data_IF_002005604923
#
_entry.id   IF_002005604923
#
_cell.length_a   1.000
_cell.length_b   1.000
_cell.length_c   1.000
_cell.angle_alpha   90.00
_cell.angle_beta   90.00
_cell.angle_gamma   90.00
#
_symmetry.space_group_name_H-M   'P 1'
#
loop_
_entity.id
_entity.type
_entity.pdbx_description
1 polymer ?
#
# COMPACT_ATOMS: atom_id res chain seq x y z
N UNK A 1 -51.97 -35.54 6.64
CA UNK A 1 -51.54 -34.10 6.50
C UNK A 1 -50.44 -34.51 5.58
N UNK A 2 -50.23 -34.66 4.88
CA UNK A 2 -49.48 -34.57 3.67
C UNK A 2 -49.76 -34.12 2.56
N UNK A 3 -50.20 -33.21 1.81
CA UNK A 3 -50.75 -31.98 0.87
C UNK A 3 -51.50 -30.95 0.73
N UNK A 4 -49.83 -30.02 1.03
CA UNK A 4 -50.15 -29.06 0.87
C UNK A 4 -49.01 -27.83 0.88
N UNK A 5 -47.38 -28.54 0.43
CA UNK A 5 -46.30 -28.24 0.37
C UNK A 5 -45.95 -28.21 -0.69
N UNK A 6 -46.53 -28.07 -2.16
CA UNK A 6 -46.23 -28.95 -3.12
C UNK A 6 -46.45 -27.77 -4.44
N UNK A 7 -47.29 -26.77 -4.22
CA UNK A 7 -48.03 -25.91 -5.15
C UNK A 7 -47.44 -24.72 -5.47
N UNK A 8 -46.33 -24.34 -4.60
CA UNK A 8 -46.00 -22.85 -4.36
C UNK A 8 -44.35 -22.73 -5.21
N UNK A 9 -44.09 -23.76 -5.59
CA UNK A 9 -42.87 -23.94 -6.08
C UNK A 9 -42.45 -23.65 -7.60
N UNK A 10 -43.75 -23.74 -8.01
CA UNK A 10 -43.69 -24.31 -9.63
C UNK A 10 -44.50 -23.21 -10.45
N UNK A 11 -44.49 -21.86 -10.31
CA UNK A 11 -44.86 -20.48 -10.76
C UNK A 11 -43.91 -19.59 -10.56
N UNK A 12 -42.53 -19.79 -10.57
CA UNK A 12 -41.36 -18.70 -10.92
C UNK A 12 -40.23 -19.13 -11.81
N UNK A 13 -40.51 -20.19 -12.47
CA UNK A 13 -39.65 -21.33 -13.60
C UNK A 13 -39.14 -20.42 -14.98
N UNK A 14 -39.66 -19.38 -15.29
CA UNK A 14 -39.60 -18.48 -16.55
C UNK A 14 -39.05 -17.53 -16.90
N UNK A 15 -38.80 -16.73 -15.74
CA UNK A 15 -38.30 -15.28 -15.90
C UNK A 15 -36.82 -15.12 -14.69
N UNK A 16 -36.16 -15.20 -15.21
CA UNK A 16 -34.46 -15.49 -14.54
C UNK A 16 -33.28 -15.92 -15.75
N UNK A 17 -34.15 -15.63 -16.98
CA UNK A 17 -32.89 -16.08 -18.19
C UNK A 17 -32.75 -15.38 -18.99
N UNK A 18 -32.93 -13.87 -19.01
CA UNK A 18 -32.49 -12.89 -20.17
C UNK A 18 -32.62 -11.28 -19.29
N UNK A 19 -31.25 -11.50 -18.52
CA UNK A 19 -30.29 -10.01 -18.31
C UNK A 19 -29.25 -10.29 -18.27
N UNK A 20 -28.06 -10.98 -18.74
CA UNK A 20 -26.81 -10.48 -18.94
C UNK A 20 -25.90 -11.21 -19.88
N UNK A 21 -26.63 -10.38 -21.38
CA UNK A 21 -25.67 -9.98 -22.75
C UNK A 21 -26.08 -9.12 -22.94
N UNK A 22 -25.40 -7.85 -22.25
CA UNK A 22 -24.83 -6.90 -22.81
C UNK A 22 -23.87 -6.74 -23.54
N UNK A 23 -24.23 -6.87 -24.70
CA UNK A 23 -23.15 -7.16 -25.67
C UNK A 23 -22.35 -5.44 -25.43
N UNK A 24 -21.20 -5.53 -25.30
CA UNK A 24 -20.13 -4.80 -25.22
C UNK A 24 -20.55 -4.14 -26.66
N UNK A 25 -21.19 -3.39 -26.93
CA UNK A 25 -21.28 -2.74 -28.32
C UNK A 25 -20.39 -1.53 -27.78
N UNK A 26 -19.18 -1.38 -28.27
CA UNK A 26 -17.97 -0.71 -28.77
C UNK A 26 -18.61 0.47 -28.81
N UNK A 27 -19.08 1.34 -27.94
CA UNK A 27 -19.78 3.24 -28.13
C UNK A 27 -18.30 3.34 -28.90
N UNK A 28 -18.41 3.99 -30.28
CA UNK A 28 -16.87 4.79 -30.68
C UNK A 28 -16.97 5.64 -29.51
N UNK A 29 -15.76 5.29 -29.24
CA UNK A 29 -15.19 6.06 -27.98
C UNK A 29 -14.83 7.46 -28.56
N UNK A 30 -15.49 8.43 -28.05
CA UNK A 30 -15.81 10.08 -28.88
C UNK A 30 -14.21 9.84 -28.02
N UNK A 31 -13.25 10.79 -28.75
CA UNK A 31 -11.83 10.60 -28.49
C UNK A 31 -11.98 11.76 -26.80
N UNK A 32 -11.32 10.99 -26.08
CA UNK A 32 -11.37 12.11 -24.75
C UNK A 32 -10.76 13.04 -24.78
N UNK A 33 -11.53 14.12 -24.55
CA UNK A 33 -10.89 15.61 -25.32
C UNK A 33 -9.45 15.41 -24.42
N UNK A 34 -8.45 16.01 -24.66
CA UNK A 34 -6.81 16.16 -24.34
C UNK A 34 -6.82 16.71 -23.09
N UNK A 35 -6.34 16.04 -21.96
CA UNK A 35 -6.19 16.02 -20.57
C UNK A 35 -5.11 17.04 -20.40
N UNK A 36 -4.64 17.58 -21.68
CA UNK A 36 -4.03 18.60 -21.61
C UNK A 36 -4.31 19.91 -22.27
N UNK A 37 -4.55 21.48 -21.81
CA UNK A 37 -4.57 22.30 -22.40
C UNK A 37 -3.96 22.47 -23.83
N UNK A 38 -4.59 22.87 -25.03
CA UNK A 38 -4.06 23.35 -26.56
C UNK A 38 -2.71 23.71 -26.14
N UNK A 39 -2.64 25.14 -25.77
CA UNK A 39 -1.32 25.89 -25.19
C UNK A 39 0.31 25.08 -24.61
N UNK A 40 -0.42 24.06 -23.47
CA UNK A 40 0.29 23.26 -22.55
C UNK A 40 0.93 21.87 -22.80
N UNK A 41 -0.13 21.48 -24.36
CA UNK A 41 0.07 20.44 -25.56
C UNK A 41 1.20 21.00 -25.89
N UNK A 42 1.32 21.65 -26.51
CA UNK A 42 2.35 22.28 -27.03
C UNK A 42 3.70 22.62 -26.70
N UNK A 43 3.77 22.68 -25.60
CA UNK A 43 4.83 22.95 -24.57
C UNK A 43 5.43 21.65 -24.62
N UNK A 44 4.68 20.32 -24.12
CA UNK A 44 4.51 19.35 -24.03
C UNK A 44 5.40 18.24 -25.28
N UNK A 45 4.73 18.54 -26.38
CA UNK A 45 5.43 18.14 -27.60
C UNK A 45 6.37 18.61 -28.27
N UNK A 46 6.92 19.84 -27.63
CA UNK A 46 8.25 20.65 -27.86
C UNK A 46 9.04 20.31 -27.27
N UNK A 47 8.83 19.49 -25.80
CA UNK A 47 9.70 19.18 -24.77
C UNK A 47 10.28 17.64 -24.91
N UNK A 48 9.36 16.56 -25.80
CA UNK A 48 9.36 15.71 -25.89
C UNK A 48 10.72 15.48 -27.32
N UNK A 49 10.35 16.65 -28.09
CA UNK A 49 11.36 16.58 -29.54
C UNK A 49 12.62 17.40 -28.87
N UNK A 50 12.51 18.10 -27.94
CA UNK A 50 13.81 18.81 -27.41
C UNK A 50 14.81 17.78 -26.97
N UNK A 51 14.11 17.10 -25.99
CA UNK A 51 14.86 15.91 -25.01
C UNK A 51 14.89 14.77 -26.01
N UNK A 52 14.49 14.60 -26.91
CA UNK A 52 15.21 13.48 -27.80
C UNK A 52 16.47 13.76 -28.62
N UNK A 53 16.48 15.18 -29.19
CA UNK A 53 17.63 16.04 -29.29
C UNK A 53 18.99 16.36 -29.09
N UNK A 54 18.79 17.07 -27.52
CA UNK A 54 18.92 17.01 -26.46
C UNK A 54 18.93 16.87 -25.25
N UNK A 55 19.89 15.83 -24.45
CA UNK A 55 19.06 15.66 -23.46
C UNK A 55 19.33 16.75 -22.09
N UNK A 56 18.65 16.76 -20.96
CA UNK A 56 18.72 17.10 -19.61
C UNK A 56 20.08 17.30 -19.60
N UNK A 57 20.37 19.00 -18.92
CA UNK A 57 21.92 19.56 -18.58
C UNK A 57 21.57 20.67 -17.39
N UNK A 58 22.52 20.62 -17.25
CA UNK A 58 22.37 22.39 -15.91
C UNK A 58 22.16 23.46 -16.95
N UNK A 59 22.23 23.88 -18.27
CA UNK A 59 21.41 24.99 -18.83
C UNK A 59 20.05 24.81 -19.31
N UNK A 60 19.37 23.81 -19.07
CA UNK A 60 18.04 23.35 -19.45
C UNK A 60 16.97 23.15 -18.65
N UNK A 61 18.06 22.35 -17.52
CA UNK A 61 16.86 21.83 -16.43
C UNK A 61 15.91 22.47 -15.82
N UNK A 62 16.63 23.93 -15.50
CA UNK A 62 15.29 24.89 -14.74
C UNK A 62 14.41 25.29 -15.77
N UNK A 63 14.41 25.29 -16.85
CA UNK A 63 13.33 25.39 -17.69
C UNK A 63 12.35 24.24 -17.82
N UNK A 64 13.07 22.58 -18.11
CA UNK A 64 12.43 21.63 -18.16
C UNK A 64 11.41 20.93 -17.06
N UNK A 65 12.02 21.84 -15.63
CA UNK A 65 11.33 21.20 -14.35
C UNK A 65 9.81 21.49 -14.19
N UNK A 66 9.82 22.54 -14.67
CA UNK A 66 8.12 23.30 -14.76
C UNK A 66 6.96 22.05 -15.20
N UNK A 67 7.51 22.32 -16.49
CA UNK A 67 6.67 21.27 -17.55
C UNK A 67 6.49 19.73 -17.20
N UNK A 68 7.95 19.03 -16.99
CA UNK A 68 7.88 17.76 -16.12
C UNK A 68 6.76 17.48 -15.21
N UNK A 69 6.96 18.72 -14.29
CA UNK A 69 5.88 18.70 -12.87
C UNK A 69 4.39 18.90 -13.61
N UNK A 70 4.29 19.97 -14.29
CA UNK A 70 2.39 20.03 -14.89
C UNK A 70 2.41 19.22 -15.44
N UNK A 71 3.21 18.23 -16.33
CA UNK A 71 2.79 17.34 -17.24
C UNK A 71 2.66 15.61 -16.23
N UNK A 72 3.51 15.26 -15.62
CA UNK A 72 3.66 14.76 -14.55
C UNK A 72 2.09 14.61 -13.73
N UNK A 73 1.51 16.09 -13.22
CA UNK A 73 0.59 16.07 -12.35
C UNK A 73 -0.71 15.67 -13.39
N UNK A 74 -0.79 16.53 -14.64
CA UNK A 74 -1.91 16.23 -15.30
C UNK A 74 -2.44 14.68 -15.84
N UNK A 75 -1.03 14.23 -15.70
CA UNK A 75 -1.00 12.27 -16.27
C UNK A 75 -1.48 11.80 -14.66
N UNK A 76 -0.95 12.16 -13.55
CA UNK A 76 -1.49 11.60 -12.48
C UNK A 76 -2.76 11.86 -12.04
N UNK A 77 -3.71 12.73 -12.07
CA UNK A 77 -4.92 12.65 -12.42
C UNK A 77 -5.92 11.93 -13.51
N UNK A 78 -5.37 11.30 -14.30
CA UNK A 78 -5.66 10.50 -15.07
C UNK A 78 -6.29 9.15 -14.47
N UNK A 79 -5.18 9.57 -13.18
CA UNK A 79 -4.98 8.27 -12.68
C UNK A 79 -3.78 6.76 -12.79
N UNK A 80 -2.80 7.56 -13.92
CA UNK A 80 -1.16 7.15 -14.07
C UNK A 80 -0.26 7.09 -12.18
N UNK A 81 0.83 6.10 -12.47
CA UNK A 81 1.46 6.46 -11.48
C UNK A 81 2.98 6.55 -11.99
N UNK A 82 3.64 7.34 -10.72
CA UNK A 82 4.53 8.02 -11.25
C UNK A 82 5.89 7.59 -10.45
N UNK A 83 7.13 7.97 -10.53
CA UNK A 83 8.37 7.96 -9.30
C UNK A 83 7.65 8.61 -8.41
N UNK A 84 7.46 8.48 -7.28
CA UNK A 84 6.56 9.47 -5.93
C UNK A 84 8.07 10.26 -5.42
N UNK A 85 9.37 10.42 -6.05
CA UNK A 85 10.42 11.57 -5.76
C UNK A 85 10.64 12.43 -6.72
N UNK A 86 10.02 11.72 -7.64
CA UNK A 86 10.11 13.14 -8.98
C UNK A 86 9.66 14.70 -8.63
N UNK A 87 8.80 14.58 -7.88
CA UNK A 87 8.45 15.83 -6.98
C UNK A 87 9.54 17.03 -6.17
N UNK A 88 10.11 15.58 -5.41
CA UNK A 88 11.39 16.20 -4.82
C UNK A 88 12.92 16.74 -6.09
N UNK A 89 12.75 15.69 -6.71
CA UNK A 89 13.53 15.91 -7.73
C UNK A 89 13.44 17.06 -8.69
N UNK A 90 12.41 17.25 -8.80
CA UNK A 90 11.82 18.60 -9.90
C UNK A 90 11.99 19.90 -9.32
N UNK A 91 11.96 19.86 -7.62
CA UNK A 91 12.37 21.02 -7.01
C UNK A 91 13.62 21.28 -6.91
N UNK A 92 14.80 20.52 -6.69
CA UNK A 92 16.42 20.54 -6.62
C UNK A 92 16.26 21.78 -7.59
N UNK A 93 16.61 21.92 -9.17
CA UNK A 93 17.08 22.79 -9.77
C UNK A 93 16.20 23.83 -9.40
N UNK A 94 15.42 24.52 -9.07
CA UNK A 94 14.52 25.54 -8.48
C UNK A 94 14.63 26.21 -7.37
N UNK A 95 15.09 25.24 -6.27
CA UNK A 95 15.03 25.77 -4.74
C UNK A 95 17.05 25.71 -4.56
N UNK A 96 17.90 24.73 -5.03
CA UNK A 96 19.11 24.73 -4.63
C UNK A 96 19.95 24.82 -6.09
N UNK A 97 20.97 25.40 -6.10
CA UNK A 97 21.72 25.80 -7.89
C UNK A 97 23.34 24.64 -6.96
N UNK A 98 23.33 23.77 -6.25
CA UNK A 98 24.36 23.86 -6.23
C UNK A 98 25.15 22.34 -6.79
N UNK A 99 26.33 22.44 -7.24
CA UNK A 99 26.91 21.24 -8.14
C UNK A 99 27.19 19.69 -7.80
N UNK A 100 26.69 19.80 -6.67
CA UNK A 100 26.46 18.42 -6.45
C UNK A 100 25.02 17.43 -7.28
N UNK A 101 24.42 18.08 -6.72
CA UNK A 101 22.82 17.92 -6.46
C UNK A 101 22.29 17.75 -7.99
N UNK A 102 22.40 18.83 -8.87
CA UNK A 102 22.72 19.16 -10.40
C UNK A 102 22.47 17.80 -10.85
N UNK A 103 23.10 16.54 -10.88
CA UNK A 103 23.67 15.81 -11.84
C UNK A 103 22.68 14.41 -11.59
N UNK A 104 22.31 14.34 -10.31
CA UNK A 104 21.28 13.27 -10.04
C UNK A 104 19.74 13.97 -10.13
N UNK A 105 19.18 15.17 -10.10
CA UNK A 105 18.49 15.73 -10.97
C UNK A 105 17.60 15.75 -12.27
N UNK A 106 19.08 15.71 -12.74
CA UNK A 106 19.37 15.73 -14.30
C UNK A 106 18.97 14.00 -14.56
N UNK A 107 18.78 13.51 -14.08
CA UNK A 107 18.79 11.90 -14.64
C UNK A 107 17.44 11.63 -14.55
N UNK A 108 17.25 11.92 -13.00
CA UNK A 108 15.28 11.62 -12.51
C UNK A 108 15.05 12.62 -13.90
N UNK A 109 14.65 13.68 -14.32
CA UNK A 109 14.21 14.63 -15.25
C UNK A 109 14.66 13.92 -16.36
N UNK A 110 15.44 13.65 -16.75
CA UNK A 110 15.49 12.61 -18.09
C UNK A 110 14.63 10.86 -18.08
N UNK A 111 14.56 10.57 -16.97
CA UNK A 111 14.12 9.48 -16.93
C UNK A 111 12.73 9.89 -16.97
N UNK A 112 12.24 10.83 -16.24
CA UNK A 112 10.64 11.20 -16.06
C UNK A 112 10.22 11.50 -17.45
N UNK A 113 10.79 12.55 -18.15
CA UNK A 113 10.63 12.89 -19.37
C UNK A 113 10.56 11.72 -20.38
N UNK A 114 11.38 11.04 -20.41
CA UNK A 114 10.91 9.01 -20.66
C UNK A 114 9.91 8.66 -20.66
N UNK A 115 9.79 8.28 -19.34
CA UNK A 115 8.61 7.95 -18.79
C UNK A 115 6.94 8.32 -19.30
N UNK A 116 7.50 9.70 -19.25
CA UNK A 116 5.61 10.80 -19.68
C UNK A 116 5.68 10.48 -20.96
N UNK A 117 6.57 10.39 -21.74
CA UNK A 117 6.18 10.32 -23.33
C UNK A 117 5.99 8.86 -23.60
N UNK A 118 6.85 7.95 -22.82
CA UNK A 118 5.91 6.64 -23.30
C UNK A 118 4.57 6.38 -22.98
N UNK A 119 3.99 6.91 -21.52
CA UNK A 119 2.57 6.85 -21.18
C UNK A 119 1.91 8.14 -22.09
N UNK A 120 2.20 8.88 -22.28
CA UNK A 120 1.28 9.89 -23.30
C UNK A 120 1.18 9.23 -24.70
N UNK A 121 2.42 9.03 -25.25
CA UNK A 121 2.48 8.16 -26.87
C UNK A 121 1.20 6.99 -26.48
N UNK A 122 1.27 6.00 -25.44
CA UNK A 122 1.06 4.66 -25.98
C UNK A 122 0.06 4.77 -24.94
N UNK A 123 -1.43 4.69 -24.71
CA UNK A 123 -2.27 4.10 -23.96
C UNK A 123 -1.81 3.10 -23.02
N UNK A 124 -2.01 2.91 -22.08
CA UNK A 124 -1.40 1.62 -21.48
C UNK A 124 -0.44 1.18 -21.44
N UNK A 125 0.62 1.63 -22.43
CA UNK A 125 2.32 1.88 -22.13
C UNK A 125 2.44 0.26 -21.62
N UNK A 126 2.71 0.30 -20.39
CA UNK A 126 3.19 0.10 -19.41
C UNK A 126 2.40 -1.52 -18.83
N UNK A 127 0.96 -1.42 -18.75
CA UNK A 127 0.15 -2.45 -18.50
C UNK A 127 0.37 -2.63 -17.05
N UNK A 128 -0.87 -3.03 -16.20
CA UNK A 128 -1.07 -3.60 -14.82
C UNK A 128 -0.35 -4.52 -13.98
N UNK A 129 0.18 -4.35 -12.73
CA UNK A 129 0.68 -5.42 -11.72
C UNK A 129 -0.70 -5.57 -11.16
N UNK A 130 -1.40 -6.99 -11.64
CA UNK A 130 -2.42 -7.59 -10.16
C UNK A 130 -2.17 -8.35 -9.00
N UNK A 131 -3.07 -8.75 -8.07
CA UNK A 131 -2.72 -9.74 -7.43
C UNK A 131 -3.21 -10.47 -7.10
N UNK A 132 -3.68 -12.52 -6.94
CA UNK A 132 -4.87 -13.23 -6.58
C UNK A 132 -4.71 -13.45 -5.62
N UNK A 133 -3.82 -12.76 -4.47
CA UNK A 133 -3.61 -13.07 -2.97
C UNK A 133 -3.87 -11.86 -2.15
N UNK A 134 -4.73 -10.69 -2.02
CA UNK A 134 -4.95 -9.39 -1.28
C UNK A 134 -5.16 -9.66 0.07
N UNK A 135 -4.61 -11.22 0.44
CA UNK A 135 -5.25 -11.41 1.98
C UNK A 135 -6.86 -11.29 2.56
N UNK A 136 -7.48 -11.15 3.64
CA UNK A 136 -6.30 -10.85 5.02
C UNK A 136 -5.05 -11.61 5.09
N UNK A 137 -3.84 -10.98 5.37
CA UNK A 137 -3.14 -12.25 6.31
C UNK A 137 -2.53 -11.50 8.02
N UNK A 138 -2.15 -12.85 8.76
CA UNK A 138 -2.00 -12.30 10.13
C UNK A 138 -0.38 -12.16 9.95
N UNK A 139 -0.37 -10.88 10.87
CA UNK A 139 1.11 -10.65 10.68
C UNK A 139 2.02 -11.53 11.20
N UNK A 140 3.60 -11.71 10.69
CA UNK A 140 4.03 -12.94 10.81
C UNK A 140 4.19 -14.35 10.68
N UNK A 141 3.00 -14.25 9.82
CA UNK A 141 2.35 -15.73 8.93
C UNK A 141 3.23 -15.97 8.01
N UNK A 142 3.33 -17.01 7.32
CA UNK A 142 3.99 -17.29 6.02
C UNK A 142 3.00 -17.35 4.71
N UNK A 143 2.87 -16.60 3.92
CA UNK A 143 1.81 -17.08 2.75
C UNK A 143 2.46 -16.67 1.55
N UNK A 144 1.51 -17.90 0.49
CA UNK A 144 2.22 -17.40 -0.80
C UNK A 144 1.47 -16.32 -1.48
N UNK A 145 1.87 -15.13 -1.98
CA UNK A 145 1.63 -14.21 -2.59
C UNK A 145 1.73 -14.16 -4.42
N UNK A 146 0.49 -13.98 -5.19
CA UNK A 146 0.88 -14.08 -6.50
C UNK A 146 0.85 -12.53 -7.50
N UNK A 147 1.86 -11.74 -7.89
CA UNK A 147 1.13 -10.63 -8.36
C UNK A 147 1.84 -11.07 -9.81
N UNK A 148 0.90 -10.47 -10.50
CA UNK A 148 0.38 -10.69 -12.43
C UNK A 148 0.88 -9.61 -12.76
N UNK A 149 2.02 -9.16 -13.89
CA UNK A 149 2.15 -8.52 -14.71
C UNK A 149 1.42 -8.69 -15.82
N UNK A 150 1.00 -8.12 -16.56
CA UNK A 150 0.18 -7.73 -17.74
C UNK A 150 0.86 -7.02 -18.78
N UNK A 151 1.75 -7.52 -19.96
CA UNK A 151 2.85 -6.45 -20.80
C UNK A 151 1.39 -5.51 -21.32
N UNK A 152 1.92 -4.14 -20.94
CA UNK A 152 1.18 -3.23 -21.50
C UNK A 152 1.51 -3.12 -23.26
N UNK A 153 0.76 -2.24 -23.45
CA UNK A 153 0.56 -1.70 -25.69
C UNK A 153 1.91 -1.42 -25.85
N UNK A 154 2.89 -0.77 -25.09
CA UNK A 154 4.50 -0.73 -25.89
C UNK A 154 5.38 -2.11 -25.77
N UNK A 155 4.87 -3.13 -25.11
CA UNK A 155 5.28 -4.48 -24.99
C UNK A 155 6.65 -4.14 -23.98
N UNK A 156 7.91 -4.89 -24.28
CA UNK A 156 8.99 -5.28 -23.14
C UNK A 156 9.68 -6.00 -24.37
N UNK A 157 10.69 -4.76 -24.43
CA UNK A 157 11.78 -5.56 -25.60
C UNK A 157 13.08 -6.66 -24.69
N UNK A 158 13.99 -7.35 -25.12
CA UNK A 158 14.74 -7.74 -24.69
C UNK A 158 15.32 -7.25 -23.99
N UNK A 159 16.28 -7.83 -23.10
CA UNK A 159 17.08 -6.51 -22.23
C UNK A 159 16.31 -6.42 -20.88
N UNK A 160 14.84 -5.90 -21.27
CA UNK A 160 14.06 -5.32 -20.33
C UNK A 160 14.07 -6.08 -19.04
N UNK A 161 12.83 -5.88 -18.50
CA UNK A 161 12.03 -6.84 -17.60
C UNK A 161 11.79 -5.92 -15.84
N UNK A 162 11.58 -6.53 -14.82
CA UNK A 162 11.26 -6.42 -13.74
C UNK A 162 12.48 -5.71 -12.62
N UNK A 163 12.04 -5.33 -11.13
CA UNK A 163 12.68 -4.93 -10.16
C UNK A 163 12.09 -4.73 -9.05
N UNK A 164 12.07 -5.89 -8.42
CA UNK A 164 11.32 -5.76 -6.92
C UNK A 164 11.86 -5.38 -5.75
N UNK A 165 11.26 -4.01 -5.93
CA UNK A 165 12.17 -3.36 -4.41
C UNK A 165 11.16 -4.09 -3.54
N UNK A 166 12.03 -3.06 -2.47
CA UNK A 166 11.50 -3.23 -0.69
C UNK A 166 11.51 -1.70 0.05
N UNK A 167 10.05 -1.70 0.04
CA UNK A 167 9.30 -0.91 1.09
C UNK A 167 10.04 -0.47 2.72
N UNK A 168 10.12 0.76 2.80
CA UNK A 168 11.57 1.20 3.83
C UNK A 168 10.88 1.31 5.20
N UNK A 169 9.54 1.30 5.14
CA UNK A 169 8.33 1.05 6.73
C UNK A 169 8.16 -0.16 6.74
N UNK A 170 8.17 -1.35 5.45
CA UNK A 170 7.76 -2.87 5.99
C UNK A 170 9.51 -3.52 6.48
N UNK A 171 8.69 -4.62 7.01
CA UNK A 171 10.03 -5.48 7.69
C UNK A 171 9.62 -7.49 7.31
N UNK A 172 8.54 -7.05 6.34
CA UNK A 172 8.44 -8.83 5.77
C UNK A 172 9.93 -9.03 5.26
N UNK A 173 9.79 -10.59 4.73
CA UNK A 173 10.82 -11.52 4.55
C UNK A 173 11.49 -10.88 3.07
N UNK A 174 13.04 -11.44 3.08
CA UNK A 174 13.42 -10.71 2.02
C UNK A 174 13.36 -11.58 0.65
N UNK A 175 13.19 -11.73 -0.07
CA UNK A 175 12.68 -13.00 -1.42
C UNK A 175 14.28 -13.06 -1.56
N UNK A 176 13.93 -14.86 -2.13
CA UNK A 176 15.00 -15.38 -2.92
C UNK A 176 14.92 -16.49 -3.58
N UNK A 177 15.86 -16.81 -4.93
CA UNK A 177 15.68 -17.42 -5.54
C UNK A 177 16.40 -18.81 -5.64
N UNK A 178 17.22 -19.12 -4.62
CA UNK A 178 18.46 -20.11 -4.47
C UNK A 178 17.75 -21.49 -3.88
N UNK A 179 17.02 -21.13 -2.62
CA UNK A 179 16.46 -22.36 -1.51
C UNK A 179 15.79 -22.41 -1.78
N UNK A 180 14.89 -23.09 -2.36
CA UNK A 180 13.52 -23.64 -2.56
C UNK A 180 13.21 -24.31 -1.17
N UNK A 181 13.36 -25.07 -0.43
CA UNK A 181 13.03 -25.27 0.72
C UNK A 181 13.13 -24.14 1.99
N UNK A 182 13.37 -22.89 1.48
CA UNK A 182 13.69 -22.14 3.02
C UNK A 182 12.71 -20.98 2.69
N UNK A 183 12.46 -20.11 3.61
CA UNK A 183 10.69 -19.26 3.97
C UNK A 183 11.99 -17.87 2.49
N UNK A 184 10.69 -17.01 2.27
CA UNK A 184 10.84 -16.15 1.07
C UNK A 184 11.34 -16.72 -0.56
N UNK A 185 11.13 -17.86 -0.52
CA UNK A 185 11.52 -18.45 -1.97
C UNK A 185 10.50 -17.63 -2.75
N UNK A 186 11.50 -17.48 -4.05
CA UNK A 186 10.55 -16.80 -5.06
C UNK A 186 10.65 -17.10 -6.24
N UNK A 187 9.63 -17.44 -7.05
CA UNK A 187 9.56 -17.64 -8.35
C UNK A 187 9.27 -16.96 -9.54
N UNK A 188 9.52 -16.91 -10.95
CA UNK A 188 9.22 -15.99 -11.59
C UNK A 188 9.05 -17.05 -12.92
N UNK A 189 8.11 -16.59 -13.64
CA UNK A 189 7.25 -17.27 -15.03
C UNK A 189 6.59 -16.26 -16.03
N UNK A 190 7.01 -16.82 -17.39
CA UNK A 190 6.21 -15.95 -18.05
C UNK A 190 5.14 -16.63 -19.29
N UNK A 191 4.00 -15.99 -19.53
CA UNK A 191 3.21 -17.04 -20.57
C UNK A 191 3.77 -17.27 -21.63
N UNK A 192 4.65 -16.58 -22.06
CA UNK A 192 5.84 -17.07 -23.34
C UNK A 192 6.94 -17.68 -22.90
N UNK A 193 6.82 -18.92 -23.49
CA UNK A 193 7.87 -19.93 -23.21
C UNK A 193 9.27 -20.06 -23.69
N UNK A 194 9.05 -19.00 -24.61
CA UNK A 194 10.59 -18.89 -25.28
C UNK A 194 11.50 -17.29 -24.46
N UNK A 195 10.66 -16.92 -23.40
CA UNK A 195 11.07 -15.65 -22.62
C UNK A 195 11.65 -16.96 -21.14
N UNK A 196 12.58 -16.25 -21.00
CA UNK A 196 13.35 -16.36 -19.74
C UNK A 196 13.75 -15.32 -19.21
N UNK A 197 14.55 -15.56 -17.85
CA UNK A 197 14.91 -14.42 -16.91
C UNK A 197 15.73 -14.63 -16.29
N UNK A 198 16.97 -13.90 -16.59
CA UNK A 198 18.36 -13.76 -16.08
C UNK A 198 17.66 -13.00 -14.60
N UNK A 199 18.46 -13.58 -13.47
CA UNK A 199 18.41 -13.03 -12.25
C UNK A 199 19.32 -11.89 -12.03
N UNK A 200 19.52 -10.95 -11.83
CA UNK A 200 20.45 -10.07 -11.05
C UNK A 200 20.02 -9.36 -9.75
N UNK A 201 20.80 -7.83 -9.88
CA UNK A 201 20.62 -7.14 -8.63
C UNK A 201 20.68 -5.63 -9.19
N UNK A 202 19.73 -4.88 -8.94
CA UNK A 202 20.03 -3.45 -9.24
C UNK A 202 20.47 -2.94 -8.26
N UNK A 203 21.21 -2.21 -8.13
CA UNK A 203 21.44 -1.01 -7.00
C UNK A 203 20.75 0.19 -7.41
N UNK A 204 19.72 0.65 -5.95
CA UNK A 204 19.25 1.77 -5.73
C UNK A 204 20.18 2.61 -4.58
N UNK A 205 21.05 3.93 -4.99
CA UNK A 205 21.99 4.21 -4.41
C UNK A 205 21.25 5.43 -3.10
N UNK A 206 20.24 5.35 -3.26
CA UNK A 206 19.47 6.37 -1.80
C UNK A 206 18.38 6.13 -1.62
N UNK A 207 17.81 6.60 -0.83
CA UNK A 207 16.37 6.61 -0.51
C UNK A 207 15.76 6.90 -1.72
N UNK A 208 14.34 6.28 -2.50
CA UNK A 208 14.13 6.55 -3.18
C UNK A 208 12.41 6.02 -2.92
N UNK A 209 11.37 6.46 -2.95
CA UNK A 209 10.25 6.24 -2.72
C UNK A 209 9.66 5.15 -1.76
N UNK A 210 10.31 5.79 -0.71
CA UNK A 210 10.05 5.18 0.74
C UNK A 210 10.42 3.47 0.44
N UNK A 211 11.57 3.45 -0.69
CA UNK A 211 12.19 1.63 -0.89
C UNK A 211 13.27 1.82 -0.20
N UNK A 212 13.83 1.11 0.70
CA UNK A 212 15.29 1.20 1.38
C UNK A 212 16.09 1.32 0.16
N UNK A 213 17.29 1.70 0.82
CA UNK A 213 18.36 1.99 -0.48
C UNK A 213 19.34 0.53 -0.60
N UNK A 214 19.82 -0.24 -1.31
CA UNK A 214 20.04 -1.68 -1.44
C UNK A 214 20.41 -1.79 -2.75
N UNK A 215 20.29 -3.11 -2.90
CA UNK A 215 20.12 -4.32 -4.23
C UNK A 215 19.77 -5.25 -4.04
N UNK A 216 18.16 -4.77 -4.23
CA UNK A 216 16.70 -5.29 -4.53
C UNK A 216 17.05 -6.63 -5.39
N UNK A 217 16.48 -7.64 -6.14
CA UNK A 217 16.27 -8.41 -7.36
C UNK A 217 15.49 -8.13 -8.24
N UNK A 218 16.45 -8.14 -9.33
CA UNK A 218 16.25 -7.45 -10.79
C UNK A 218 16.20 -9.36 -11.71
N UNK A 219 15.15 -9.03 -12.81
CA UNK A 219 15.01 -10.26 -13.46
C UNK A 219 14.85 -9.18 -14.60
N UNK A 220 15.81 -9.51 -16.05
CA UNK A 220 15.98 -9.36 -17.00
C UNK A 220 15.73 -10.17 -18.11
N UNK A 221 14.78 -9.57 -18.91
CA UNK A 221 14.24 -10.56 -20.31
C UNK A 221 15.38 -10.97 -21.16
N UNK A 222 15.27 -12.09 -21.38
CA UNK A 222 16.37 -12.81 -22.40
C UNK A 222 15.47 -13.98 -23.30
N UNK A 223 15.90 -13.89 -24.43
CA UNK A 223 15.71 -14.64 -25.62
C UNK A 223 14.53 -14.32 -26.61
N UNK A 224 13.60 -13.27 -26.17
CA UNK A 224 12.63 -12.68 -26.82
C UNK A 224 12.09 -11.54 -26.34
N UNK A 225 11.58 -10.76 -27.27
CA UNK A 225 10.81 -9.51 -26.19
C UNK A 225 9.01 -9.96 -26.33
N UNK A 226 8.82 -9.36 -24.76
CA UNK A 226 7.55 -9.22 -24.54
C UNK A 226 5.50 -8.70 -25.19
N UNK A 227 5.36 -9.48 -25.74
CA UNK A 227 4.13 -8.32 -26.89
C UNK A 227 3.01 -8.11 -25.51
N UNK A 228 1.82 -7.60 -25.98
CA UNK A 228 0.74 -6.88 -25.47
C UNK A 228 -0.01 -7.97 -25.19
N UNK A 229 -0.37 -7.98 -23.54
CA UNK A 229 -0.86 -9.15 -23.09
C UNK A 229 -0.46 -10.30 -22.78
N UNK A 230 1.03 -10.61 -23.29
CA UNK A 230 1.70 -11.91 -22.39
C UNK A 230 1.89 -11.63 -20.95
N UNK A 231 2.05 -12.22 -20.10
CA UNK A 231 2.31 -12.45 -18.57
C UNK A 231 3.35 -12.42 -18.25
N UNK A 232 4.00 -11.64 -17.04
CA UNK A 232 5.01 -11.86 -15.80
C UNK A 232 4.28 -12.43 -15.17
N UNK A 233 4.51 -13.78 -14.24
CA UNK A 233 3.69 -14.07 -12.75
C UNK A 233 4.92 -14.23 -11.67
N UNK A 234 5.21 -13.51 -11.01
CA UNK A 234 5.72 -13.46 -9.81
C UNK A 234 5.37 -13.95 -8.41
N UNK A 235 5.70 -15.38 -8.19
CA UNK A 235 4.94 -16.20 -6.86
C UNK A 235 6.07 -15.63 -5.48
N UNK A 236 5.36 -15.28 -4.93
CA UNK A 236 6.53 -14.76 -3.41
C UNK A 236 5.86 -16.03 -2.51
N UNK A 237 7.11 -16.48 -1.75
CA UNK A 237 6.53 -17.66 -1.04
C UNK A 237 5.90 -18.65 -1.72
N UNK A 238 6.84 -19.46 -2.92
CA UNK A 238 6.66 -20.03 -3.39
C UNK A 238 6.90 -21.69 -2.89
N UNK A 239 5.56 -22.49 -2.65
CA UNK A 239 6.00 -23.55 -1.89
C UNK A 239 5.74 -25.11 -2.49
N UNK A 240 5.92 -24.84 -4.14
CA UNK A 240 5.92 -26.35 -5.17
C UNK A 240 6.99 -27.08 -4.18
N UNK A 241 7.61 -26.50 -3.74
CA UNK A 241 9.27 -27.06 -3.54
C UNK A 241 9.50 -27.41 -2.01
N UNK A 242 8.22 -27.24 -1.40
CA UNK A 242 9.04 -27.12 0.34
C UNK A 242 9.27 -25.90 1.04
N UNK A 243 9.08 -24.84 0.34
CA UNK A 243 9.24 -23.45 1.44
C UNK A 243 8.34 -23.51 2.37
N UNK A 244 8.56 -22.59 3.29
CA UNK A 244 6.97 -22.62 4.26
C UNK A 244 6.28 -21.05 3.63
N UNK A 245 6.84 -20.63 2.97
CA UNK A 245 6.39 -19.54 2.23
C UNK A 245 6.66 -18.06 2.56
N UNK A 246 6.30 -17.30 2.03
CA UNK A 246 6.70 -15.69 2.68
C UNK A 246 6.58 -14.85 3.86
N UNK A 247 7.21 -14.77 4.58
CA UNK A 247 7.20 -14.13 5.94
C UNK A 247 6.48 -12.55 5.89
N UNK A 248 5.00 -12.71 6.21
CA UNK A 248 4.63 -11.05 6.12
C UNK A 248 4.98 -10.60 7.44
N UNK A 249 5.16 -9.22 7.36
CA UNK A 249 5.41 -8.07 8.23
C UNK A 249 5.31 -8.07 9.51
N UNK A 250 5.53 -7.47 10.56
CA UNK A 250 5.40 -7.63 11.88
C UNK A 250 4.12 -7.00 12.34
N UNK A 251 4.19 -5.51 11.57
CA UNK A 251 3.20 -4.71 11.63
C UNK A 251 1.39 -5.13 10.68
N UNK A 252 0.31 -4.97 11.50
CA UNK A 252 -0.73 -4.75 10.63
C UNK A 252 -0.81 -3.60 9.92
N UNK A 253 -1.04 -3.96 8.32
CA UNK A 253 -1.38 -2.13 7.17
C UNK A 253 -2.81 -2.66 6.49
N UNK A 254 -3.38 -1.98 6.12
CA UNK A 254 -4.64 -2.13 5.17
C UNK A 254 -4.77 -1.95 3.82
N UNK A 255 -2.84 -1.87 3.60
CA UNK A 255 -2.53 -1.68 1.77
C UNK A 255 -1.24 -1.92 1.87
N UNK A 256 -0.25 -3.18 2.38
CA UNK A 256 0.79 -3.52 1.90
C UNK A 256 1.30 -3.41 0.94
N UNK A 257 2.48 -3.24 0.33
CA UNK A 257 2.36 -3.11 -1.13
C UNK A 257 3.90 -3.91 -1.14
N UNK A 258 3.90 -4.94 -2.23
CA UNK A 258 4.93 -5.25 -2.79
C UNK A 258 5.28 -4.57 -4.24
N UNK A 259 6.40 -3.39 -4.30
CA UNK A 259 6.72 -2.51 -5.47
C UNK A 259 7.37 -3.28 -6.42
N UNK A 260 6.54 -3.45 -8.27
CA UNK A 260 6.88 -4.12 -8.95
C UNK A 260 7.02 -2.60 -10.05
N UNK A 261 8.35 -2.21 -10.46
CA UNK A 261 8.86 -1.60 -11.22
C UNK A 261 9.38 -2.33 -12.73
N UNK A 262 8.56 -1.71 -14.01
CA UNK A 262 9.29 -2.55 -15.07
C UNK A 262 9.86 -1.45 -16.06
N UNK A 263 11.04 -2.23 -16.32
CA UNK A 263 12.03 -1.75 -17.76
C UNK A 263 11.46 -2.19 -18.72
N UNK A 264 10.73 -1.21 -19.90
CA UNK A 264 10.26 -1.48 -21.09
C UNK A 264 11.26 -2.16 -22.19
N UNK A 265 12.30 -0.92 -22.17
CA UNK A 265 13.38 -1.41 -23.11
C UNK A 265 14.95 -1.62 -22.99
N UNK A 266 14.57 -1.84 -21.27
CA UNK A 266 15.96 -2.29 -21.30
C UNK A 266 17.45 -1.51 -20.79
N UNK A 267 16.97 -0.25 -20.73
CA UNK A 267 17.82 1.09 -20.23
C UNK A 267 18.04 1.31 -18.86
N UNK A 268 17.20 0.47 -18.29
CA UNK A 268 17.38 0.34 -16.57
C UNK A 268 16.97 2.15 -16.35
N UNK A 269 15.52 2.34 -16.98
CA UNK A 269 14.43 3.31 -16.94
C UNK A 269 13.70 2.24 -16.01
N UNK A 270 13.60 2.54 -14.97
CA UNK A 270 12.48 1.11 -14.28
C UNK A 270 10.96 2.33 -13.83
N UNK A 271 9.72 2.29 -14.43
CA UNK A 271 8.54 2.83 -14.54
C UNK A 271 7.68 2.23 -13.71
N UNK A 272 6.72 3.10 -12.69
CA UNK A 272 5.87 2.61 -11.88
C UNK A 272 5.27 2.04 -12.21
N UNK A 273 4.29 1.32 -11.37
CA UNK A 273 3.16 0.70 -11.93
C UNK A 273 2.20 0.89 -10.58
N UNK A 274 0.74 1.01 -11.28
CA UNK A 274 -0.20 0.61 -9.68
C UNK A 274 0.33 -0.47 -8.74
N UNK A 275 0.89 -0.78 -7.70
CA UNK A 275 0.55 -1.77 -6.59
C UNK A 275 -0.41 -1.74 -6.12
N UNK A 276 -0.36 -3.54 -6.25
CA UNK A 276 -1.83 -3.95 -5.59
C UNK A 276 -1.79 -3.47 -3.95
N UNK A 277 -3.03 -3.52 -3.19
CA UNK A 277 -2.67 -3.82 -1.73
C UNK A 277 -3.02 -4.82 -1.28
N UNK A 278 -2.39 -5.41 -0.35
CA UNK A 278 -2.58 -6.67 0.42
C UNK A 278 -2.80 -6.22 1.60
N UNK A 279 -3.88 -6.69 2.33
CA UNK A 279 -4.04 -6.76 3.88
C UNK A 279 -3.43 -7.43 4.78
N UNK A 280 -3.37 -6.66 5.91
CA UNK A 280 -2.66 -7.23 6.39
C UNK A 280 -2.57 -7.24 8.25
N UNK A 281 -3.05 -8.43 8.89
CA UNK A 281 -4.10 -7.74 10.29
C UNK A 281 -3.55 -8.39 11.20
N UNK A 282 -3.71 -8.04 12.45
CA UNK A 282 -3.09 -8.11 13.81
C UNK A 282 -3.82 -9.70 14.30
N UNK A 283 -2.78 -10.44 15.23
CA UNK A 283 -3.41 -11.75 15.24
C UNK A 283 -4.13 -11.91 16.52
N UNK A 284 -4.27 -13.19 17.24
CA UNK A 284 -4.34 -13.70 18.73
C UNK A 284 -4.18 -12.05 19.47
N UNK A 285 -5.41 -12.00 20.48
CA UNK A 285 -5.41 -11.02 21.59
C UNK A 285 -4.30 -11.75 22.53
N UNK A 286 -3.34 -10.73 22.53
CA UNK A 286 -2.50 -10.64 23.85
C UNK A 286 -2.12 -9.81 25.17
N UNK A 287 -2.65 -8.49 24.36
CA UNK A 287 -2.75 -7.94 25.81
C UNK A 287 -4.07 -6.50 25.06
N UNK A 288 -3.84 -5.83 26.47
CA UNK A 288 -4.76 -4.22 25.84
C UNK A 288 -4.40 -3.17 26.70
N UNK A 289 -4.27 -2.03 25.78
CA UNK A 289 -4.67 -0.82 26.02
C UNK A 289 -5.46 -0.50 26.42
N UNK A 290 -5.32 1.34 27.77
CA UNK A 290 -6.08 1.71 27.89
C UNK A 290 -6.10 2.91 28.34
N UNK A 291 -6.64 4.11 27.60
CA UNK A 291 -6.69 5.10 27.54
C UNK A 291 -7.72 6.39 27.43
N UNK A 292 -7.64 7.29 28.61
CA UNK A 292 -8.68 8.05 29.19
C UNK A 292 -8.03 9.52 29.23
N UNK A 293 -8.41 10.51 29.06
CA UNK A 293 -7.60 12.12 29.29
C UNK A 293 -6.90 12.05 30.54
N UNK A 294 -5.78 12.49 30.65
CA UNK A 294 -4.95 12.56 31.82
C UNK A 294 -5.36 13.61 33.20
N UNK A 295 -6.24 14.43 32.77
CA UNK A 295 -6.57 15.23 33.51
C UNK A 295 -8.10 15.71 33.26
N UNK A 296 -9.06 16.06 34.44
CA UNK A 296 -10.21 16.34 34.45
C UNK A 296 -10.93 16.78 35.39
N UNK A 297 -12.01 17.68 35.40
CA UNK A 297 -12.50 18.40 36.57
C UNK A 297 -13.96 17.27 37.10
N UNK A 298 -13.94 17.53 38.34
CA UNK A 298 -15.07 16.47 38.86
C UNK A 298 -16.70 16.79 38.30
N UNK A 299 -17.21 15.62 37.89
CA UNK A 299 -18.36 15.40 37.09
C UNK A 299 -18.03 15.82 35.47
N UNK A 300 -17.03 15.94 35.34
CA UNK A 300 -16.56 16.05 33.35
C UNK A 300 -16.78 14.99 33.07
N UNK A 301 -17.69 15.15 31.65
CA UNK A 301 -17.52 14.10 30.73
C UNK A 301 -16.57 13.42 30.15
N UNK A 302 -15.83 12.05 30.42
CA UNK A 302 -14.68 12.33 29.07
C UNK A 302 -14.89 10.77 28.91
N UNK A 303 -14.20 10.01 27.73
CA UNK A 303 -14.48 8.93 27.68
C UNK A 303 -12.85 7.89 27.82
N UNK A 304 -13.52 6.89 27.41
CA UNK A 304 -12.62 5.67 27.97
C UNK A 304 -12.57 4.54 26.49
N UNK A 305 -11.48 4.52 25.93
CA UNK A 305 -10.74 3.75 25.10
C UNK A 305 -10.26 2.35 25.28
N UNK A 306 -10.60 1.48 24.97
CA UNK A 306 -10.01 0.14 25.21
C UNK A 306 -9.43 -0.61 23.52
N UNK A 307 -8.28 -0.58 23.41
CA UNK A 307 -7.44 -1.49 22.07
C UNK A 307 -7.12 -2.73 22.71
N UNK A 308 -7.32 -3.80 22.34
CA UNK A 308 -7.06 -4.98 22.21
C UNK A 308 -5.79 -5.69 20.95
N UNK A 309 -5.36 -5.74 21.50
CA UNK A 309 -3.65 -5.81 20.81
C UNK A 309 -3.10 -7.22 20.91
N UNK A 310 -2.51 -7.54 20.22
CA UNK A 310 -1.49 -9.26 19.56
C UNK A 310 0.09 -8.62 20.12
N UNK A 311 0.36 -10.04 20.10
CA UNK A 311 2.04 -9.77 20.84
C UNK A 311 3.02 -8.81 20.15
N UNK A 312 2.19 -8.91 19.13
CA UNK A 312 3.38 -6.99 18.05
C UNK A 312 2.49 -5.87 18.81
N UNK A 313 1.80 -5.50 19.36
CA UNK A 313 0.75 -4.11 19.61
C UNK A 313 0.00 -4.05 18.06
N UNK A 314 -0.18 -5.01 17.28
CA UNK A 314 -1.30 -4.76 16.02
C UNK A 314 -3.02 -5.02 17.27
N UNK A 315 -3.49 -4.19 16.34
CA UNK A 315 -5.12 -4.14 16.48
C UNK A 315 -5.20 -6.08 16.72
N UNK A 316 -5.77 -6.76 17.69
CA UNK A 316 -6.10 -7.79 16.93
C UNK A 316 -7.22 -8.24 16.51
N UNK A 317 -7.11 -9.09 15.47
CA UNK A 317 -8.82 -9.81 14.76
C UNK A 317 -9.08 -11.06 14.48
N UNK A 318 -8.24 -11.71 15.64
CA UNK A 318 -9.58 -12.71 16.69
C UNK A 318 -10.24 -12.47 17.14
N UNK A 319 -10.87 -13.86 17.59
CA UNK A 319 -11.70 -13.80 18.93
C UNK A 319 -11.17 -12.86 19.90
N UNK A 320 -11.71 -11.86 20.79
CA UNK A 320 -11.30 -11.11 22.21
C UNK A 320 -12.31 -11.96 22.52
N UNK A 321 -11.26 -11.82 24.20
CA UNK A 321 -12.22 -11.93 25.09
C UNK A 321 -13.21 -11.23 25.70
N UNK A 322 -14.47 -11.78 26.89
CA UNK A 322 -14.91 -11.30 27.73
C UNK A 322 -13.98 -10.68 28.61
N UNK A 323 -14.52 -8.47 28.63
CA UNK A 323 -13.69 -8.02 29.72
C UNK A 323 -14.90 -7.42 30.39
N UNK A 324 -14.25 -7.28 31.86
CA UNK A 324 -14.88 -6.46 33.16
C UNK A 324 -13.58 -5.46 32.94
N UNK A 325 -14.23 -4.11 33.59
CA UNK A 325 -13.95 -2.87 33.68
C UNK A 325 -14.40 -2.59 34.89
N UNK A 326 -13.16 -1.72 35.57
CA UNK A 326 -13.51 -1.45 37.01
C UNK A 326 -12.89 -0.10 37.41
N UNK A 327 -13.20 0.47 38.01
CA UNK A 327 -13.15 1.31 38.65
C UNK A 327 -12.90 1.88 40.40
N UNK A 328 -11.69 1.45 40.95
CA UNK A 328 -11.38 1.11 43.00
C UNK A 328 -12.40 -0.30 43.03
N UNK A 329 -12.47 -1.24 42.40
CA UNK A 329 -13.07 -2.51 42.01
C UNK A 329 -14.51 -2.26 42.09
N UNK A 330 -14.86 -1.92 41.78
CA UNK A 330 -16.48 -1.72 41.85
C UNK A 330 -16.57 -1.76 39.95
N UNK A 331 -17.31 -2.04 39.90
CA UNK A 331 -17.68 -2.71 38.12
C UNK A 331 -18.38 -1.40 37.09
N UNK A 332 -17.84 -0.92 36.14
CA UNK A 332 -18.86 0.24 35.56
C UNK A 332 -19.37 -0.61 33.92
N UNK A 333 -18.32 -1.71 33.49
CA UNK A 333 -19.02 -1.79 32.21
C UNK A 333 -18.71 -3.67 32.52
N UNK A 334 -19.61 -3.95 31.29
CA UNK A 334 -18.90 -5.64 31.02
C UNK A 334 -18.55 -5.39 29.22
N UNK A 335 -17.85 -5.89 28.49
CA UNK A 335 -17.98 -5.83 27.15
C UNK A 335 -17.63 -7.86 26.89
N UNK A 336 -18.77 -7.93 26.09
CA UNK A 336 -19.04 -9.18 25.53
C UNK A 336 -17.47 -9.58 24.55
N UNK A 337 -17.49 -11.03 24.75
CA UNK A 337 -16.82 -11.35 23.67
C UNK A 337 -17.12 -11.51 22.19
N UNK A 338 -15.80 -10.79 21.53
CA UNK A 338 -15.87 -10.09 19.98
C UNK A 338 -14.90 -10.17 19.00
N UNK A 339 -15.04 -9.43 17.77
CA UNK A 339 -14.04 -8.91 17.04
C UNK A 339 -13.66 -7.72 17.44
N UNK A 340 -14.21 -6.91 17.46
CA UNK A 340 -13.63 -5.52 17.25
C UNK A 340 -12.76 -4.77 18.50
N UNK A 341 -11.71 -5.19 17.97
CA UNK A 341 -10.23 -4.93 18.97
C UNK A 341 -9.97 -3.24 19.40
N UNK A 342 -11.43 -2.44 19.23
CA UNK A 342 -11.18 -0.79 19.52
C UNK A 342 -12.47 -0.60 19.88
N UNK A 343 -12.95 -0.71 21.93
CA UNK A 343 -14.02 -0.42 22.17
C UNK A 343 -13.84 1.18 22.55
N UNK A 344 -15.01 2.07 22.65
CA UNK A 344 -14.71 3.47 23.05
C UNK A 344 -16.14 3.29 24.02
N UNK A 345 -16.22 3.51 25.17
CA UNK A 345 -17.01 3.93 26.28
C UNK A 345 -17.31 5.71 26.98
N UNK A 346 -18.28 6.00 25.87
CA UNK A 346 -18.51 7.76 25.97
C UNK A 346 -19.34 8.18 27.14
N UNK A 347 -18.54 9.41 27.88
CA UNK A 347 -19.52 9.61 29.34
C UNK A 347 -19.35 9.40 30.43
N UNK A 348 -18.09 8.94 30.86
CA UNK A 348 -17.80 8.18 31.97
C UNK A 348 -17.59 9.53 32.93
N UNK A 349 -17.96 9.32 34.11
CA UNK A 349 -17.48 10.91 35.54
C UNK A 349 -16.92 10.27 36.60
N UNK A 350 -16.34 11.13 36.91
CA UNK A 350 -15.91 11.15 38.50
C UNK A 350 -15.79 12.19 39.10
N UNK A 351 -16.59 12.02 40.36
CA UNK A 351 -17.03 13.59 40.93
C UNK A 351 -15.72 13.66 42.00
N UNK A 352 -15.43 12.90 42.64
CA UNK A 352 -14.34 12.64 43.88
C UNK A 352 -13.13 13.02 43.12
N UNK A 353 -12.39 14.56 43.47
CA UNK A 353 -10.88 14.68 43.23
C UNK A 353 -9.91 13.68 43.78
N UNK A 354 -9.09 13.60 42.92
CA UNK A 354 -7.95 12.60 42.77
C UNK A 354 -7.23 11.45 41.77
N UNK A 355 -6.40 10.74 42.10
CA UNK A 355 -6.12 10.34 40.80
C UNK A 355 -6.47 8.62 40.41
N UNK A 356 -7.08 8.44 39.76
CA UNK A 356 -7.49 7.04 39.46
C UNK A 356 -6.80 6.23 38.59
N UNK A 357 -7.60 5.17 38.26
CA UNK A 357 -6.90 4.31 36.78
C UNK A 357 -7.81 2.98 36.88
N UNK A 358 -8.75 3.13 35.69
CA UNK A 358 -9.72 2.06 35.28
C UNK A 358 -8.52 0.79 35.21
N UNK A 359 -9.50 -0.37 35.52
CA UNK A 359 -8.69 -1.76 35.39
C UNK A 359 -9.70 -2.58 34.44
N UNK A 360 -8.85 -3.28 33.46
CA UNK A 360 -9.62 -4.19 32.24
C UNK A 360 -8.85 -5.18 32.53
N UNK A 361 -9.95 -6.21 32.73
CA UNK A 361 -9.49 -7.58 33.00
C UNK A 361 -10.46 -8.71 32.47
N UNK A 362 -9.62 -9.51 31.43
CA UNK A 362 -10.64 -10.79 30.74
C UNK A 362 -10.74 -11.94 31.92
N UNK A 363 -11.75 -12.48 31.27
CA UNK A 363 -13.14 -13.53 32.31
C UNK A 363 -11.70 -14.38 32.50
N UNK A 364 -11.52 -14.90 31.62
CA UNK A 364 -10.39 -16.48 32.11
C UNK A 364 -8.80 -15.22 32.52
N UNK A 365 -9.02 -14.23 32.88
CA UNK A 365 -7.71 -13.67 33.31
C UNK A 365 -6.36 -13.23 32.76
N UNK A 366 -6.45 -13.51 31.46
CA UNK A 366 -4.97 -13.98 30.27
C UNK A 366 -4.93 -12.40 30.20
N UNK A 367 -5.71 -11.24 30.48
CA UNK A 367 -5.05 -10.07 30.31
C UNK A 367 -5.87 -9.09 31.41
N UNK A 368 -4.93 -8.49 32.22
CA UNK A 368 -5.37 -7.56 33.45
C UNK A 368 -4.42 -6.05 33.37
N UNK A 369 -5.08 -4.96 33.08
CA UNK A 369 -4.11 -3.98 32.43
C UNK A 369 -5.00 -2.44 33.38
N UNK A 370 -4.21 -1.82 33.92
CA UNK A 370 -4.66 -0.78 34.20
C UNK A 370 -4.67 0.54 32.67
N UNK A 371 -5.21 1.57 33.04
CA UNK A 371 -5.58 2.58 31.89
C UNK A 371 -4.44 3.66 32.42
N UNK A 372 -3.99 4.46 31.59
CA UNK A 372 -3.24 5.70 32.43
C UNK A 372 -3.53 6.02 33.40
N UNK A 373 -3.49 7.45 34.57
CA UNK A 373 -4.04 7.48 35.25
C UNK A 373 -4.83 8.79 35.01
N UNK A 374 -5.72 8.99 35.31
CA UNK A 374 -6.82 10.30 35.06
C UNK A 374 -7.23 11.34 36.57
N UNK A 375 -6.10 12.30 36.63
CA UNK A 375 -6.53 13.24 37.58
C UNK A 375 -7.69 13.98 38.05
N UNK A 376 -8.40 13.70 38.31
CA UNK A 376 -9.79 14.35 38.88
C UNK A 376 -8.92 15.59 39.54
N UNK A 377 -9.20 17.01 38.99
CA UNK A 377 -8.81 18.31 39.43
C UNK A 377 -9.98 19.59 39.53
N UNK A 378 -10.16 20.07 41.07
CA UNK A 378 -11.12 21.00 40.70
C UNK A 378 -10.08 22.24 39.79
N UNK A 379 -10.96 23.13 39.33
CA UNK A 379 -10.56 24.05 38.34
C UNK A 379 -9.26 23.76 37.57
N UNK A 380 -9.32 22.93 36.73
CA UNK A 380 -7.64 22.65 35.85
C UNK A 380 -7.56 23.72 35.20
N UNK A 381 -6.15 24.40 35.07
CA UNK A 381 -5.88 25.39 34.36
C UNK A 381 -6.02 24.83 32.34
N UNK A 382 -5.92 23.21 31.91
CA UNK A 382 -5.82 22.77 31.00
C UNK A 382 -6.69 21.12 31.25
N UNK A 383 -6.24 20.79 29.84
CA UNK A 383 -6.69 19.32 29.79
C UNK A 383 -5.23 18.54 29.20
N UNK A 384 -5.01 17.55 29.59
CA UNK A 384 -3.95 16.57 29.04
C UNK A 384 -4.91 15.82 28.13
N UNK A 385 -4.09 15.23 26.86
CA UNK A 385 -4.89 13.74 26.47
C UNK A 385 -3.66 13.08 25.67
N UNK A 386 -3.86 12.11 25.30
CA UNK A 386 -2.81 10.88 24.71
C UNK A 386 -3.50 10.72 23.49
N UNK A 387 -2.45 10.95 21.79
CA UNK A 387 -2.29 10.68 20.69
C UNK A 387 -1.31 10.38 20.20
N UNK A 388 -1.17 9.48 18.82
CA UNK A 388 -0.03 9.76 18.59
C UNK A 388 -0.92 10.82 16.99
N UNK A 389 0.96 11.58 16.34
CA UNK A 389 0.63 12.42 15.62
C UNK A 389 1.58 12.17 14.40
N UNK A 390 2.20 11.19 14.93
CA UNK A 390 3.41 10.91 13.69
C UNK A 390 3.08 9.44 13.09
N UNK A 391 2.70 9.64 11.85
CA UNK A 391 2.60 8.68 11.24
C UNK A 391 3.13 8.63 9.58
N UNK A 392 3.37 7.47 9.26
CA UNK A 392 4.32 7.07 8.11
C UNK A 392 2.84 6.35 7.27
N UNK A 393 2.08 7.24 6.16
CA UNK A 393 1.30 5.97 5.21
C UNK A 393 1.35 6.27 4.22
N UNK A 394 1.21 5.81 3.20
CA UNK A 394 0.69 5.88 1.90
C UNK A 394 0.61 7.47 1.55
N UNK A 395 0.48 8.30 1.72
CA UNK A 395 0.79 9.60 1.62
C UNK A 395 1.77 10.57 1.19
N UNK A 396 2.76 9.65 2.11
CA UNK A 396 4.29 9.75 2.26
C UNK A 396 4.89 8.60 2.37
N UNK A 397 6.07 8.40 3.07
CA UNK A 397 7.26 7.51 2.86
C UNK A 397 6.63 5.59 3.45
N UNK A 398 5.77 5.75 3.97
CA UNK A 398 5.01 4.47 4.34
C UNK A 398 3.94 3.89 3.42
N UNK A 399 2.97 3.23 4.07
CA UNK A 399 1.84 2.31 3.51
C UNK A 399 0.98 2.68 4.39
N UNK A 400 -0.83 2.64 3.13
CA UNK A 400 -1.46 1.97 4.38
C UNK A 400 -2.43 3.35 4.41
N UNK A 401 -3.67 3.09 4.47
CA UNK A 401 -4.37 4.66 4.76
C UNK A 401 -4.14 5.11 5.93
N UNK A 402 -4.49 6.67 6.56
CA UNK A 402 -4.85 6.78 7.58
C UNK A 402 -6.10 6.74 8.65
N UNK A 403 -6.77 6.09 8.04
CA UNK A 403 -7.66 5.23 8.60
C UNK A 403 -7.03 4.15 9.90
N UNK A 404 -6.34 3.29 8.89
CA UNK A 404 -5.66 2.25 9.85
C UNK A 404 -4.67 2.59 10.39
N UNK A 405 -3.90 3.54 10.34
CA UNK A 405 -2.98 4.52 11.23
C UNK A 405 -3.93 4.70 12.53
#
# INVERSE_FOLDING_TARGET
MKCAFREILQRSCQAVLLVCAVQLLASPQASAEDYLSPDFRKQVERLKTDALADPTTALNVVDRAPIVWEWMNAQAMQGERFLIDLPLWLSYPVSQPEETVIPMAIRAIDGAIHELRIKDDVEGAVGPVTTTTPGPFEVNSHQTIIQIHTVGNYGIAEGGGILLAHQLMADYGVPQTKKPFEPNYLTITCSNPNATFKEGRYRIPSFIHGIYPGTPLSFTLQGTSLKPGETITITYGDTSAGSPGFLMQSSENDRLVLPVYIDVEGKRNYFTTHWPGILVVGGEAHGANAVVPSIVAPGEAFDLSVRTHDAYYNRATRVLPEYAITLNDTLIETVPPGDNGLIRFPGLTIDAPGVYRYRIRSKDGSINVLSNPVWVQPSPPYRIYWGETHGHTGYSEGQGSIKNF
#
